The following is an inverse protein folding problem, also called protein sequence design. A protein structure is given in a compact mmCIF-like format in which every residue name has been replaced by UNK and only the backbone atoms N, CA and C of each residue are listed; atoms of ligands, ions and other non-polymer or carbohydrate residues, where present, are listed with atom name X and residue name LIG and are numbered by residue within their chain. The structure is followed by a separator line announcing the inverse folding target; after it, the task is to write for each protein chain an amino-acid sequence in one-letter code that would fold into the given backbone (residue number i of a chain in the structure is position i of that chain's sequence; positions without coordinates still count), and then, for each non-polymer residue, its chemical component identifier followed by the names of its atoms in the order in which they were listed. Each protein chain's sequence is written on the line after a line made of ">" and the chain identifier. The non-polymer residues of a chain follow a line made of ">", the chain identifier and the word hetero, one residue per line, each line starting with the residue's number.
data_IF_955637010176
#
_entry.id   IF_955637010176
#
_cell.length_a   1.000
_cell.length_b   1.000
_cell.length_c   1.000
_cell.angle_alpha   90.00
_cell.angle_beta   90.00
_cell.angle_gamma   90.00
#
_symmetry.space_group_name_H-M   'P 1'
#
loop_
_entity.id
_entity.type
_entity.pdbx_description
1 polymer ?
#
# COMPACT_ATOMS: atom_id res chain seq x y z
N UNK A 1 -6.10 57.22 0.74
CA UNK A 1 -6.01 55.99 2.14
C UNK A 1 -7.20 56.05 2.65
N UNK A 2 -7.91 56.81 2.63
CA UNK A 2 -9.41 56.20 3.44
C UNK A 2 -10.42 55.59 2.72
N UNK A 3 -10.68 56.17 1.46
CA UNK A 3 -11.19 55.82 0.68
C UNK A 3 -10.56 54.04 -0.21
N UNK A 4 -9.34 54.41 0.01
CA UNK A 4 -8.98 52.60 -1.08
C UNK A 4 -9.02 51.58 0.19
N UNK A 5 -9.39 51.96 1.16
CA UNK A 5 -9.28 50.66 2.63
C UNK A 5 -11.11 50.39 2.64
N UNK A 6 -11.79 51.72 2.43
CA UNK A 6 -13.08 51.18 2.38
C UNK A 6 -13.25 50.27 0.65
N UNK A 7 -13.02 50.61 -0.33
CA UNK A 7 -13.34 49.68 -1.65
C UNK A 7 -12.60 48.42 -1.22
N UNK A 8 -11.55 48.38 -1.00
CA UNK A 8 -10.80 46.78 -0.43
C UNK A 8 -11.87 46.12 0.15
N UNK A 9 -12.63 46.55 1.33
CA UNK A 9 -13.04 45.78 2.50
C UNK A 9 -14.71 45.42 2.02
N UNK A 10 -14.64 46.32 0.58
CA UNK A 10 -16.16 45.91 -0.06
C UNK A 10 -16.36 44.98 -0.64
N UNK A 11 -14.47 45.48 -1.57
CA UNK A 11 -14.50 44.32 -2.37
C UNK A 11 -14.39 42.66 -1.64
N UNK A 12 -13.87 42.36 -0.62
CA UNK A 12 -13.66 41.42 0.49
C UNK A 12 -14.77 40.68 0.79
N UNK A 13 -16.25 42.17 1.08
CA UNK A 13 -17.32 41.36 1.33
C UNK A 13 -18.11 40.31 0.18
N UNK A 14 -17.95 41.53 -0.93
CA UNK A 14 -18.74 40.97 -1.75
C UNK A 14 -17.95 39.83 -2.37
N UNK A 15 -16.93 39.22 -2.51
CA UNK A 15 -16.37 37.60 -2.65
C UNK A 15 -16.37 37.10 -1.71
N UNK A 16 -16.79 37.15 -0.58
CA UNK A 16 -17.44 36.24 0.37
C UNK A 16 -18.68 35.59 -0.13
N UNK A 17 -19.26 36.85 -0.31
CA UNK A 17 -20.83 36.68 -0.83
C UNK A 17 -21.52 35.60 -1.79
N UNK A 18 -20.28 35.95 -2.47
CA UNK A 18 -19.93 35.39 -4.31
C UNK A 18 -19.67 33.74 -4.04
N UNK A 19 -18.57 33.33 -2.97
CA UNK A 19 -18.10 32.46 -2.75
C UNK A 19 -18.76 31.70 -2.03
N UNK A 20 -19.47 31.93 -0.73
CA UNK A 20 -20.44 31.19 -0.08
C UNK A 20 -21.80 31.29 -0.79
N UNK A 21 -22.36 31.82 -0.98
CA UNK A 21 -23.95 32.17 -1.46
C UNK A 21 -24.33 32.32 -2.98
N UNK A 22 -23.34 32.74 -4.18
CA UNK A 22 -22.86 32.51 -5.22
C UNK A 22 -24.17 31.47 -6.11
N UNK A 23 -23.20 30.33 -5.69
CA UNK A 23 -23.92 29.09 -6.30
C UNK A 23 -25.59 28.62 -6.05
N UNK A 24 -25.80 28.78 -4.48
CA UNK A 24 -26.43 28.21 -3.85
C UNK A 24 -28.11 29.41 -4.72
N UNK A 25 -27.87 30.81 -4.08
CA UNK A 25 -28.74 32.05 -4.74
C UNK A 25 -29.19 31.76 -6.31
N UNK A 26 -27.68 31.43 -7.18
CA UNK A 26 -28.35 31.42 -8.61
C UNK A 26 -29.44 30.49 -8.56
N UNK A 27 -29.27 29.30 -8.06
CA UNK A 27 -30.16 28.08 -8.48
C UNK A 27 -31.28 28.05 -7.98
N UNK A 28 -31.46 28.85 -6.83
CA UNK A 28 -32.46 28.76 -6.39
C UNK A 28 -33.66 30.10 -6.56
N UNK A 29 -32.90 30.77 -7.18
CA UNK A 29 -33.25 32.51 -7.74
C UNK A 29 -33.79 31.82 -9.05
N UNK A 30 -33.13 30.92 -9.92
CA UNK A 30 -33.13 30.40 -10.99
C UNK A 30 -34.91 29.46 -10.91
N UNK A 31 -35.05 28.58 -9.72
CA UNK A 31 -36.20 27.79 -9.83
C UNK A 31 -37.36 29.25 -9.48
N UNK A 32 -37.25 29.74 -8.55
CA UNK A 32 -38.22 30.86 -8.19
C UNK A 32 -38.80 31.41 -9.32
N UNK A 33 -37.55 31.85 -10.33
CA UNK A 33 -38.16 32.56 -11.59
C UNK A 33 -39.03 31.30 -12.53
N UNK A 34 -38.48 30.17 -12.76
CA UNK A 34 -39.17 28.93 -13.06
C UNK A 34 -40.61 28.82 -12.59
N UNK A 35 -40.91 28.70 -11.20
CA UNK A 35 -42.37 28.12 -10.39
C UNK A 35 -42.86 29.35 -10.33
N UNK A 36 -42.49 30.71 -10.28
CA UNK A 36 -42.89 32.03 -10.08
C UNK A 36 -44.25 31.49 -8.84
N UNK A 37 -44.07 31.12 -7.71
CA UNK A 37 -44.75 31.16 -6.29
C UNK A 37 -45.22 32.03 -5.87
N UNK A 38 -46.60 32.41 -5.32
CA UNK A 38 -47.56 33.65 -4.72
C UNK A 38 -46.54 33.62 -3.74
N UNK A 39 -45.99 33.34 -2.83
CA UNK A 39 -44.81 34.33 -2.10
C UNK A 39 -43.30 33.42 -2.63
N UNK A 40 -42.38 34.27 -3.45
CA UNK A 40 -41.55 34.22 -3.26
C UNK A 40 -40.28 34.13 -2.03
N UNK A 41 -40.44 34.97 -1.29
CA UNK A 41 -39.35 34.65 -0.11
C UNK A 41 -39.63 33.76 0.34
N UNK A 42 -40.79 33.12 1.35
CA UNK A 42 -41.32 31.96 1.22
C UNK A 42 -40.35 30.75 0.43
N UNK A 43 -40.62 30.55 -0.29
CA UNK A 43 -40.68 29.28 -1.40
C UNK A 43 -38.88 29.56 -1.72
N UNK A 44 -37.93 30.72 -1.59
CA UNK A 44 -36.50 30.92 -1.55
C UNK A 44 -35.68 30.10 -0.36
N UNK A 45 -36.62 30.47 1.25
CA UNK A 45 -36.90 29.94 2.34
C UNK A 45 -36.38 28.43 2.56
N UNK A 46 -37.40 28.37 1.64
CA UNK A 46 -37.53 26.55 1.77
C UNK A 46 -36.78 26.26 1.09
N UNK A 47 -36.60 26.44 -0.05
CA UNK A 47 -35.66 26.13 -1.30
C UNK A 47 -34.00 26.13 -0.46
N UNK A 48 -33.54 26.57 0.03
CA UNK A 48 -31.90 26.93 0.52
C UNK A 48 -32.31 26.26 2.03
N UNK A 49 -33.21 26.09 2.67
CA UNK A 49 -33.37 25.17 3.68
C UNK A 49 -33.09 23.32 3.17
N UNK A 50 -33.89 23.36 2.43
CA UNK A 50 -33.42 21.80 1.81
C UNK A 50 -32.06 21.83 0.99
N UNK A 51 -31.84 22.61 0.13
CA UNK A 51 -30.34 22.68 -0.31
C UNK A 51 -28.99 22.55 -0.25
N UNK A 52 -29.49 22.54 1.58
CA UNK A 52 -27.77 22.86 2.16
C UNK A 52 -27.63 20.90 2.10
N UNK A 53 -28.68 20.65 2.41
CA UNK A 53 -29.15 18.99 2.58
C UNK A 53 -28.51 17.93 1.52
N UNK A 54 -28.97 18.37 0.68
CA UNK A 54 -28.75 18.24 -0.88
C UNK A 54 -27.61 17.70 -1.38
N UNK A 55 -26.63 19.08 -1.03
CA UNK A 55 -25.46 19.72 -1.46
C UNK A 55 -24.49 18.70 -1.09
N UNK A 56 -25.02 18.66 0.83
CA UNK A 56 -23.98 17.54 1.22
C UNK A 56 -23.47 16.39 0.99
N UNK A 57 -24.80 15.90 0.07
CA UNK A 57 -25.01 14.44 0.26
C UNK A 57 -24.57 14.19 -1.59
N UNK A 58 -24.50 15.14 -2.15
CA UNK A 58 -23.72 15.30 -3.58
C UNK A 58 -22.25 15.10 -3.36
N UNK A 59 -21.61 16.14 -3.02
CA UNK A 59 -20.25 16.07 -2.57
C UNK A 59 -19.40 15.11 -1.95
N UNK A 60 -20.33 14.39 -1.05
CA UNK A 60 -20.09 12.72 -0.33
C UNK A 60 -19.64 12.36 -1.65
N UNK A 61 -21.04 11.84 -2.13
CA UNK A 61 -21.61 10.78 -3.45
C UNK A 61 -19.56 11.38 -4.90
N UNK A 62 -19.65 12.26 -4.63
CA UNK A 62 -18.44 13.42 -5.87
C UNK A 62 -17.11 12.76 -5.40
N UNK A 63 -17.15 12.71 -3.87
CA UNK A 63 -15.81 12.50 -3.33
C UNK A 63 -15.50 10.95 -3.43
N UNK A 64 -16.77 10.22 -2.91
CA UNK A 64 -16.25 8.85 -2.98
C UNK A 64 -16.09 7.99 -4.11
N UNK A 65 -17.22 8.71 -5.47
CA UNK A 65 -16.68 8.64 -7.09
C UNK A 65 -15.09 8.66 -7.39
N UNK A 66 -14.01 9.98 -6.75
CA UNK A 66 -13.56 10.39 -6.88
C UNK A 66 -12.17 9.34 -6.69
N UNK A 67 -12.71 8.86 -5.02
CA UNK A 67 -11.37 7.86 -4.66
C UNK A 67 -11.77 6.28 -5.11
N UNK A 68 -13.13 6.18 -5.54
CA UNK A 68 -12.99 4.91 -5.92
C UNK A 68 -12.27 4.90 -7.28
N UNK A 69 -12.37 5.96 -8.23
CA UNK A 69 -11.38 6.04 -9.38
C UNK A 69 -9.88 6.52 -9.13
N UNK A 70 -9.53 6.66 -8.07
CA UNK A 70 -7.76 6.49 -7.90
C UNK A 70 -7.62 5.13 -7.61
N UNK A 71 -8.38 4.94 -6.67
CA UNK A 71 -7.98 3.19 -6.55
C UNK A 71 -8.53 2.07 -7.43
N UNK A 72 -9.01 2.44 -8.29
CA UNK A 72 -9.24 1.52 -9.45
C UNK A 72 -7.76 1.47 -10.41
N UNK A 73 -7.92 2.80 -10.38
CA UNK A 73 -6.21 3.18 -11.54
C UNK A 73 -4.87 2.88 -10.81
N UNK A 74 -4.44 2.95 -9.35
CA UNK A 74 -3.58 2.49 -9.06
C UNK A 74 -3.39 1.08 -8.76
N UNK A 75 -4.66 0.07 -8.64
CA UNK A 75 -4.59 -1.15 -8.85
C UNK A 75 -4.45 -1.39 -10.18
N UNK A 76 -4.62 -1.27 -11.22
CA UNK A 76 -4.24 -0.82 -12.06
C UNK A 76 -2.93 -0.83 -12.84
N UNK A 77 -2.17 0.02 -12.52
CA UNK A 77 -0.57 0.24 -12.72
C UNK A 77 0.05 -0.61 -11.54
N UNK A 78 -0.67 -1.09 -10.20
CA UNK A 78 -0.06 -2.35 -9.69
C UNK A 78 0.13 -3.28 -10.18
N UNK A 79 -0.74 -4.19 -10.92
CA UNK A 79 -1.36 -5.16 -11.44
C UNK A 79 0.10 -5.03 -12.83
N UNK A 80 -0.16 -3.87 -13.47
CA UNK A 80 0.53 -4.10 -14.54
C UNK A 80 2.36 -3.84 -13.69
N UNK A 81 2.38 -3.50 -12.90
CA UNK A 81 3.96 -3.77 -12.39
C UNK A 81 4.33 -5.07 -11.88
N UNK A 82 3.41 -5.63 -11.10
CA UNK A 82 3.37 -7.55 -10.81
C UNK A 82 3.76 -8.14 -12.15
N UNK A 83 3.23 -7.77 -12.99
CA UNK A 83 3.13 -8.49 -13.90
C UNK A 83 4.58 -8.28 -15.16
N UNK A 84 5.43 -7.14 -14.73
CA UNK A 84 6.56 -6.82 -15.35
C UNK A 84 7.91 -7.81 -14.46
N UNK A 85 7.54 -7.80 -13.26
CA UNK A 85 8.25 -8.19 -11.98
C UNK A 85 7.64 -9.67 -12.35
N UNK A 86 7.27 -10.35 -12.28
CA UNK A 86 7.11 -12.13 -12.54
C UNK A 86 7.71 -11.79 -13.75
N UNK A 87 7.66 -11.36 -15.24
CA UNK A 87 8.29 -11.54 -16.16
C UNK A 87 9.99 -11.75 -15.96
N UNK A 88 10.04 -10.57 -15.53
CA UNK A 88 11.67 -10.35 -15.06
C UNK A 88 12.33 -11.60 -14.19
N UNK A 89 11.60 -11.99 -13.17
CA UNK A 89 11.56 -13.10 -12.19
C UNK A 89 11.67 -14.34 -12.97
N UNK A 90 11.20 -14.86 -13.87
CA UNK A 90 11.22 -15.99 -14.94
C UNK A 90 12.30 -15.87 -16.08
N UNK A 91 12.49 -14.55 -16.42
CA UNK A 91 13.72 -14.22 -17.18
C UNK A 91 15.25 -14.92 -16.59
N UNK A 92 15.49 -14.53 -15.20
CA UNK A 92 16.33 -15.02 -14.20
C UNK A 92 16.51 -16.03 -14.14
N UNK A 93 15.35 -16.54 -13.44
CA UNK A 93 15.31 -17.98 -13.32
C UNK A 93 15.79 -19.19 -14.76
N UNK A 94 15.19 -19.05 -15.71
CA UNK A 94 15.79 -19.78 -16.93
C UNK A 94 17.17 -19.28 -17.19
N UNK A 95 17.80 -18.17 -17.13
CA UNK A 95 18.70 -17.91 -17.60
C UNK A 95 19.81 -18.19 -16.31
N UNK A 96 19.70 -18.71 -15.09
CA UNK A 96 20.24 -19.81 -13.97
C UNK A 96 20.43 -20.68 -14.43
N UNK A 97 19.62 -21.30 -14.60
CA UNK A 97 19.41 -22.93 -14.73
C UNK A 97 20.08 -23.03 -16.17
N UNK A 98 20.05 -22.47 -17.44
CA UNK A 98 20.93 -22.61 -18.00
C UNK A 98 22.08 -22.18 -18.01
N UNK A 99 23.10 -21.41 -17.28
CA UNK A 99 23.97 -21.26 -16.50
C UNK A 99 24.62 -22.17 -15.93
N UNK A 100 23.91 -22.48 -15.16
CA UNK A 100 24.27 -23.72 -14.00
C UNK A 100 24.42 -25.48 -14.65
N UNK A 101 23.71 -25.49 -16.04
CA UNK A 101 23.69 -26.92 -16.27
C UNK A 101 24.66 -27.77 -16.76
N UNK A 102 25.92 -26.86 -17.04
CA UNK A 102 26.93 -27.53 -17.34
C UNK A 102 28.11 -27.31 -16.05
N UNK A 103 28.24 -27.21 -14.40
CA UNK A 103 29.29 -27.27 -13.85
C UNK A 103 28.65 -28.69 -13.45
N UNK A 104 26.87 -29.41 -12.92
CA UNK A 104 27.53 -30.53 -11.95
C UNK A 104 28.34 -31.91 -13.23
N UNK A 105 28.52 -31.73 -14.44
CA UNK A 105 28.71 -32.46 -14.98
C UNK A 105 30.38 -33.02 -14.74
N UNK A 106 30.96 -31.91 -14.36
CA UNK A 106 32.56 -31.23 -14.53
C UNK A 106 32.88 -32.08 -13.10
N UNK A 107 32.46 -31.62 -11.88
CA UNK A 107 32.44 -31.60 -10.67
C UNK A 107 31.97 -33.27 -10.01
N UNK A 108 31.09 -34.41 -11.19
CA UNK A 108 31.31 -35.84 -10.52
C UNK A 108 32.14 -36.23 -10.90
N UNK A 109 33.39 -35.73 -11.97
CA UNK A 109 34.10 -36.75 -12.51
C UNK A 109 35.20 -36.73 -11.86
N UNK A 110 35.89 -35.89 -11.10
CA UNK A 110 36.97 -35.81 -10.22
C UNK A 110 36.96 -36.35 -9.03
N UNK A 111 36.18 -36.95 -8.45
CA UNK A 111 35.88 -37.51 -6.88
C UNK A 111 36.02 -38.94 -6.95
N UNK A 112 36.03 -39.87 -7.65
CA UNK A 112 36.50 -40.98 -7.93
C UNK A 112 37.52 -41.57 -8.55
N UNK A 113 38.23 -40.86 -8.26
CA UNK A 113 40.37 -41.00 -8.76
C UNK A 113 41.34 -40.99 -7.05
N UNK A 114 40.30 -39.95 -6.13
CA UNK A 114 40.45 -40.13 -4.79
C UNK A 114 40.27 -40.71 -3.91
N UNK A 115 39.94 -42.13 -4.04
CA UNK A 115 39.34 -42.88 -2.97
C UNK A 115 40.24 -44.57 -3.04
N UNK A 116 41.24 -44.50 -3.47
CA UNK A 116 42.11 -45.94 -4.05
C UNK A 116 43.05 -45.90 -3.36
N UNK A 117 43.87 -44.84 -2.93
CA UNK A 117 45.53 -44.74 -2.18
C UNK A 117 45.72 -44.61 -1.18
N UNK A 118 44.12 -44.65 -0.02
CA UNK A 118 44.47 -43.98 1.53
C UNK A 118 44.09 -45.29 2.43
N UNK A 119 44.17 -46.15 2.31
CA UNK A 119 43.81 -47.47 2.91
C UNK A 119 45.00 -48.64 2.83
N UNK A 120 46.20 -48.48 3.07
CA UNK A 120 47.27 -48.90 2.87
C UNK A 120 48.20 -48.78 4.24
N UNK A 121 48.23 -47.51 4.68
CA UNK A 121 49.12 -47.25 5.44
C UNK A 121 48.88 -45.96 6.65
N UNK A 122 47.98 -46.21 7.42
CA UNK A 122 47.70 -45.81 9.01
C UNK A 122 46.63 -46.87 9.57
N UNK A 123 47.51 -47.80 9.67
CA UNK A 123 46.86 -48.85 10.60
C UNK A 123 48.30 -48.83 11.56
N UNK A 124 48.38 -49.09 13.39
CA UNK A 124 49.20 -48.58 14.08
C UNK A 124 50.25 -47.49 13.96
N UNK A 125 49.98 -46.48 15.11
CA UNK A 125 49.97 -45.82 16.04
C UNK A 125 49.16 -44.36 16.49
N UNK A 126 48.28 -45.83 17.08
CA UNK A 126 47.24 -44.84 18.56
C UNK A 126 47.13 -45.56 19.40
N UNK A 127 48.20 -45.65 20.27
CA UNK A 127 47.96 -46.44 21.47
C UNK A 127 49.28 -45.35 22.50
N UNK A 128 48.92 -44.98 23.42
CA UNK A 128 49.48 -44.32 24.32
C UNK A 128 49.69 -43.00 23.97
N UNK A 129 49.63 -41.52 24.36
CA UNK A 129 48.69 -41.55 25.97
C UNK A 129 47.95 -40.16 26.57
N UNK A 130 47.46 -39.91 26.89
CA UNK A 130 46.96 -38.81 28.02
C UNK A 130 47.73 -37.63 27.37
N UNK A 131 46.79 -36.52 27.62
CA UNK A 131 46.50 -35.42 28.94
C UNK A 131 45.67 -34.18 29.02
N UNK A 132 44.61 -34.62 29.70
CA UNK A 132 44.07 -33.49 30.48
C UNK A 132 42.55 -32.64 29.81
N UNK A 133 41.35 -32.75 30.26
CA UNK A 133 40.12 -32.10 30.71
C UNK A 133 40.37 -30.41 30.79
N UNK A 134 39.34 -30.01 31.31
CA UNK A 134 38.37 -29.19 30.29
C UNK A 134 37.92 -28.27 30.15
N UNK A 135 36.89 -27.55 29.58
CA UNK A 135 35.99 -26.12 30.17
C UNK A 135 35.93 -24.82 29.14
N UNK A 136 35.00 -24.50 28.40
CA UNK A 136 33.58 -24.00 29.31
C UNK A 136 32.75 -23.79 27.93
N UNK A 137 31.42 -23.25 28.90
CA UNK A 137 30.18 -22.86 27.93
C UNK A 137 29.85 -23.04 26.50
N UNK A 138 28.44 -23.60 26.42
CA UNK A 138 27.28 -23.81 25.35
C UNK A 138 26.23 -22.71 26.24
N UNK A 139 25.82 -22.14 25.72
CA UNK A 139 24.42 -21.55 25.60
C UNK A 139 24.23 -20.34 24.48
N UNK A 140 23.00 -20.86 24.02
CA UNK A 140 22.07 -20.57 23.36
C UNK A 140 20.96 -21.53 22.87
N UNK A 141 20.08 -21.70 22.59
CA UNK A 141 18.57 -21.43 23.10
C UNK A 141 18.02 -21.76 22.22
N UNK A 142 17.21 -22.86 22.28
CA UNK A 142 15.77 -23.66 21.98
C UNK A 142 14.45 -22.41 22.00
N UNK A 143 13.80 -22.17 20.42
CA UNK A 143 12.46 -21.79 20.52
C UNK A 143 11.85 -22.98 20.48
N UNK A 144 10.47 -22.80 21.38
CA UNK A 144 9.38 -23.66 21.05
C UNK A 144 8.31 -22.83 20.55
N UNK A 145 7.54 -23.76 19.07
CA UNK A 145 6.40 -23.51 18.64
C UNK A 145 5.19 -23.52 19.64
N UNK A 146 4.18 -22.72 19.73
CA UNK A 146 2.90 -22.86 19.72
C UNK A 146 2.00 -22.82 19.05
N UNK A 147 1.05 -22.98 18.39
CA UNK A 147 -0.48 -22.63 17.50
C UNK A 147 -1.35 -22.96 18.43
N UNK A 148 -2.82 -22.52 18.58
CA UNK A 148 -3.28 -21.87 18.94
C UNK A 148 -4.65 -22.17 19.93
N UNK A 149 -5.44 -22.12 20.86
CA UNK A 149 -6.57 -22.50 21.56
C UNK A 149 -7.68 -21.30 21.52
N UNK A 150 -8.46 -21.28 21.02
CA UNK A 150 -10.38 -20.70 20.97
C UNK A 150 -10.35 -20.83 22.37
N UNK A 151 -11.02 -19.84 22.90
CA UNK A 151 -12.21 -19.99 23.33
C UNK A 151 -13.63 -18.20 23.98
N UNK A 152 -14.38 -18.71 24.19
CA UNK A 152 -15.89 -17.95 23.75
C UNK A 152 -16.21 -17.81 24.90
N UNK A 153 -16.30 -16.93 25.77
CA UNK A 153 -17.50 -16.54 27.02
C UNK A 153 -17.32 -14.88 27.08
N UNK A 154 -18.44 -14.04 27.22
CA UNK A 154 -19.85 -14.26 27.76
C UNK A 154 -20.05 -12.77 28.12
#
# INVERSE_FOLDING_TARGET
>A
MAEERLELDHRMETDYLKRCFGNCLTQALAEVGKVRPSDPIEYLAHWLYHYRKITKAKEKDTQEKIQLKEEYDDNLEETKMTQILKREEYEIQQKYEKCHKPLISVASSTKKTIFKQENTKLLEKEALEQESLPGTSNMLSEIPQQFPSFDSSG
#
